data_IF_627862542057
#
_entry.id   IF_627862542057
#
_cell.length_a   1.000
_cell.length_b   1.000
_cell.length_c   1.000
_cell.angle_alpha   90.00
_cell.angle_beta   90.00
_cell.angle_gamma   90.00
#
_symmetry.space_group_name_H-M   'P 1'
#
loop_
_entity.id
_entity.type
_entity.pdbx_description
1 polymer ?
#
# COMPACT_ATOMS: atom_id res chain seq x y z
N UNK A 1 -17.79 11.66 23.88
CA UNK A 1 -17.53 10.89 22.76
C UNK A 1 -16.04 10.23 23.11
N UNK A 2 -16.03 9.05 21.97
CA UNK A 2 -15.00 7.89 22.96
C UNK A 2 -13.49 8.73 22.67
N UNK A 3 -12.32 8.85 23.43
CA UNK A 3 -11.15 8.95 23.12
C UNK A 3 -10.42 8.30 22.22
N UNK A 4 -10.19 8.70 20.74
CA UNK A 4 -9.40 7.51 19.79
C UNK A 4 -8.18 8.30 19.98
N UNK A 5 -6.84 7.19 19.84
CA UNK A 5 -6.42 7.17 19.48
C UNK A 5 -4.99 6.47 18.42
N UNK A 6 -4.42 6.94 17.87
CA UNK A 6 -3.66 5.90 16.56
C UNK A 6 -2.05 6.42 16.39
N UNK A 7 -1.11 5.47 17.62
CA UNK A 7 0.01 5.63 17.46
C UNK A 7 0.67 4.47 16.37
N UNK A 8 1.81 5.35 15.44
CA UNK A 8 2.66 4.66 14.51
C UNK A 8 3.73 4.69 14.71
N UNK A 9 4.84 4.08 14.58
CA UNK A 9 6.09 4.41 14.46
C UNK A 9 7.29 4.10 13.44
N UNK A 10 6.33 4.63 11.74
CA UNK A 10 6.91 4.51 11.01
C UNK A 10 5.83 5.81 10.01
N UNK A 11 6.33 6.97 9.42
CA UNK A 11 5.14 7.55 8.85
C UNK A 11 4.93 6.38 7.44
N UNK A 12 3.49 6.44 7.74
CA UNK A 12 2.78 6.10 5.99
C UNK A 12 1.75 6.66 5.94
N UNK A 13 1.32 6.82 4.92
CA UNK A 13 0.55 8.06 4.35
C UNK A 13 -1.13 6.72 4.60
N UNK A 14 -1.40 6.05 4.39
CA UNK A 14 -2.64 5.05 5.03
C UNK A 14 -2.86 5.53 7.10
N UNK A 15 -1.85 5.00 7.85
CA UNK A 15 -1.96 5.98 9.33
C UNK A 15 -2.38 7.42 9.26
N UNK A 16 -1.94 8.16 8.37
CA UNK A 16 -2.44 9.60 8.40
C UNK A 16 -3.91 9.49 8.20
N UNK A 17 -3.95 9.34 7.03
CA UNK A 17 -5.44 9.26 6.19
C UNK A 17 -6.33 8.69 7.12
N UNK A 18 -5.98 7.25 7.50
CA UNK A 18 -7.19 6.32 8.41
C UNK A 18 -7.58 6.97 9.71
N UNK A 19 -6.30 7.52 10.27
CA UNK A 19 -6.42 8.26 11.45
C UNK A 19 -6.91 9.60 11.59
N UNK A 20 -7.06 10.52 10.70
CA UNK A 20 -8.27 11.76 10.01
C UNK A 20 -9.45 11.19 9.87
N UNK A 21 -9.60 9.72 9.24
CA UNK A 21 -10.76 9.20 9.02
C UNK A 21 -11.57 8.70 10.53
N UNK A 22 -10.85 8.37 11.33
CA UNK A 22 -11.41 7.69 12.48
C UNK A 22 -11.37 8.64 13.33
N UNK A 23 -10.93 9.47 13.61
CA UNK A 23 -11.19 11.55 14.54
C UNK A 23 -9.68 10.92 15.41
N UNK A 24 -8.68 10.01 15.27
CA UNK A 24 -8.24 9.69 16.55
C UNK A 24 -7.20 10.89 16.65
N UNK A 25 -6.53 11.03 18.06
CA UNK A 25 -5.09 11.66 18.04
C UNK A 25 -4.07 10.91 17.68
N UNK A 26 -3.39 11.31 16.90
CA UNK A 26 -1.88 10.19 16.15
C UNK A 26 -1.03 11.01 16.54
N UNK A 27 0.03 10.08 16.95
CA UNK A 27 1.15 9.78 17.56
C UNK A 27 1.52 9.34 16.24
N UNK A 28 2.82 9.87 15.75
CA UNK A 28 4.27 9.32 14.92
C UNK A 28 5.35 9.18 16.06
N UNK A 29 5.96 8.09 16.01
CA UNK A 29 7.16 7.83 17.19
C UNK A 29 8.36 7.46 15.93
N UNK A 30 9.30 8.28 15.65
CA UNK A 30 10.10 7.63 14.48
C UNK A 30 11.76 7.74 15.26
N UNK A 31 12.26 6.88 15.33
CA UNK A 31 13.47 6.98 16.13
C UNK A 31 14.49 5.51 15.37
N UNK A 32 15.59 6.20 15.05
CA UNK A 32 16.40 5.30 14.14
C UNK A 32 17.78 4.64 14.90
N UNK A 33 18.55 3.68 14.47
CA UNK A 33 19.66 2.92 15.02
C UNK A 33 18.76 2.08 16.60
N UNK A 34 19.66 1.20 17.07
CA UNK A 34 19.55 0.06 18.15
C UNK A 34 18.43 0.80 19.07
N UNK A 35 18.66 1.69 19.58
CA UNK A 35 17.95 2.57 20.59
C UNK A 35 17.06 2.99 20.65
N UNK A 36 16.72 2.91 19.01
CA UNK A 36 14.72 3.04 18.63
C UNK A 36 13.63 2.13 19.57
N UNK A 37 13.90 1.23 19.44
CA UNK A 37 12.54 0.10 20.43
C UNK A 37 12.37 0.64 22.01
N UNK A 38 14.03 0.48 22.98
CA UNK A 38 13.36 1.24 24.22
C UNK A 38 13.07 2.83 24.54
N UNK A 39 13.34 3.36 23.30
CA UNK A 39 12.63 4.88 23.35
C UNK A 39 11.57 4.89 23.17
N UNK A 40 11.02 4.62 21.76
CA UNK A 40 9.48 4.17 21.23
C UNK A 40 8.84 3.65 22.84
N UNK A 41 9.18 2.32 23.36
CA UNK A 41 8.44 1.86 23.89
C UNK A 41 7.84 3.06 25.44
N UNK A 42 9.00 3.73 25.87
CA UNK A 42 9.15 4.64 26.63
C UNK A 42 7.86 5.69 26.47
N UNK A 43 8.23 6.38 25.29
CA UNK A 43 7.06 7.31 24.70
C UNK A 43 5.92 6.61 24.10
N UNK A 44 5.35 5.91 24.10
CA UNK A 44 4.24 5.23 23.76
C UNK A 44 3.56 4.73 24.83
N UNK A 45 4.12 4.38 26.26
CA UNK A 45 3.51 4.02 27.79
C UNK A 45 3.33 5.62 28.12
N UNK A 46 4.40 6.53 27.99
CA UNK A 46 3.81 7.92 28.82
C UNK A 46 2.74 8.69 27.58
N UNK A 47 2.23 8.37 26.68
CA UNK A 47 0.95 8.90 25.31
C UNK A 47 0.16 7.94 26.14
N UNK A 48 0.19 6.38 25.91
CA UNK A 48 -1.15 5.81 26.76
C UNK A 48 -1.16 6.26 28.43
N UNK A 49 -0.49 6.78 29.34
CA UNK A 49 -0.47 6.79 30.34
C UNK A 49 -1.30 8.41 30.51
N UNK A 50 -0.85 9.42 29.66
CA UNK A 50 -1.37 10.55 29.34
C UNK A 50 -3.11 10.59 28.30
N UNK A 51 -3.15 9.86 27.63
CA UNK A 51 -4.50 10.06 26.85
C UNK A 51 -5.43 8.83 27.58
N UNK A 52 -5.26 8.14 28.10
CA UNK A 52 -5.91 7.05 28.33
C UNK A 52 -7.55 6.69 27.34
N UNK A 53 -6.67 5.69 25.99
CA UNK A 53 -7.70 5.96 25.26
C UNK A 53 -8.96 5.37 25.49
N UNK A 54 -10.19 4.94 24.93
CA UNK A 54 -11.03 4.30 25.07
C UNK A 54 -10.63 3.04 23.72
N UNK A 55 -10.58 3.84 22.78
CA UNK A 55 -10.30 3.05 21.63
C UNK A 55 -8.79 2.98 20.73
N UNK A 56 -7.58 2.36 21.15
CA UNK A 56 -6.37 2.51 20.38
C UNK A 56 -6.25 1.23 19.45
N UNK A 57 -5.60 2.46 18.10
CA UNK A 57 -5.25 1.78 16.66
C UNK A 57 -3.59 2.07 17.10
N UNK A 58 -3.36 0.99 16.65
CA UNK A 58 -1.31 0.70 15.91
C UNK A 58 -1.12 0.22 14.86
N UNK A 59 -0.09 0.72 14.15
CA UNK A 59 0.07 0.13 12.84
C UNK A 59 0.87 -1.15 13.21
N UNK A 60 1.27 -2.19 11.96
CA UNK A 60 1.95 -3.22 11.96
C UNK A 60 2.34 -2.99 10.74
N UNK A 61 3.62 -3.17 10.23
CA UNK A 61 4.69 -3.79 10.94
C UNK A 61 5.56 -3.28 11.90
N UNK A 62 5.00 -2.81 12.61
CA UNK A 62 5.74 -2.66 13.85
C UNK A 62 5.16 -3.58 15.23
N UNK A 63 6.09 -4.82 15.29
CA UNK A 63 5.19 -5.60 15.97
C UNK A 63 5.74 -5.39 17.14
N UNK A 64 6.50 -4.98 17.64
CA UNK A 64 7.09 -4.66 18.84
C UNK A 64 5.67 -3.83 19.46
N UNK A 65 5.68 -2.66 18.84
CA UNK A 65 4.44 -1.49 18.99
C UNK A 65 3.18 -2.30 19.40
N UNK A 66 2.64 -3.04 18.30
CA UNK A 66 1.43 -4.01 18.45
C UNK A 66 1.53 -4.97 19.59
N UNK A 67 2.65 -5.71 20.25
CA UNK A 67 2.93 -6.69 21.31
C UNK A 67 2.50 -5.67 22.46
N UNK A 68 3.42 -4.64 22.43
CA UNK A 68 3.47 -3.60 23.54
C UNK A 68 1.91 -2.93 23.82
N UNK A 69 0.75 -2.73 22.66
CA UNK A 69 -0.32 -2.37 23.05
C UNK A 69 -1.31 -3.68 23.19
N UNK A 70 -0.86 -4.92 23.05
CA UNK A 70 -1.72 -6.39 23.74
C UNK A 70 -1.76 -6.07 25.00
N UNK A 71 -0.24 -6.05 25.33
CA UNK A 71 -0.13 -6.31 26.95
C UNK A 71 -0.78 -5.27 27.80
N UNK A 72 -0.19 -3.57 27.66
CA UNK A 72 -1.10 -2.97 27.89
C UNK A 72 -2.93 -2.89 28.06
N UNK A 73 -3.23 -3.18 26.70
CA UNK A 73 -5.02 -3.30 26.98
C UNK A 73 -5.27 -3.60 28.27
N UNK A 74 -4.60 -4.83 28.57
CA UNK A 74 -4.97 -5.55 30.23
C UNK A 74 -5.16 -4.74 31.09
N UNK A 75 -4.27 -4.02 30.91
CA UNK A 75 -4.02 -2.98 32.42
C UNK A 75 -4.88 -1.47 32.36
N UNK A 76 -5.04 -0.99 31.35
CA UNK A 76 -5.69 0.01 30.49
C UNK A 76 -6.79 -0.15 29.89
N UNK A 77 -7.25 -1.22 29.61
CA UNK A 77 -8.91 -1.60 29.12
C UNK A 77 -9.63 -0.44 28.13
N UNK A 78 -8.63 -0.82 27.03
CA UNK A 78 -9.17 0.41 25.58
C UNK A 78 -9.82 -0.92 24.57
N UNK A 79 -9.94 -0.81 23.77
CA UNK A 79 -10.35 -1.62 22.56
C UNK A 79 -9.06 -1.37 21.80
N UNK A 80 -8.25 -2.14 21.06
CA UNK A 80 -7.52 -2.61 20.27
C UNK A 80 -7.81 -2.61 19.12
N UNK A 81 -7.12 -2.05 18.26
CA UNK A 81 -7.50 -2.30 16.52
C UNK A 81 -5.71 -2.10 15.96
N UNK A 82 -5.58 -3.44 15.26
CA UNK A 82 -4.24 -3.45 14.72
C UNK A 82 -4.59 -3.98 13.26
N UNK A 83 -3.68 -2.54 12.73
CA UNK A 83 -4.24 -2.26 11.31
C UNK A 83 -2.49 -3.09 10.48
N UNK A 84 -2.86 -4.28 9.69
CA UNK A 84 -2.13 -4.80 9.40
C UNK A 84 -2.25 -5.02 7.87
N UNK A 85 -1.15 -3.91 6.69
CA UNK A 85 -1.14 -4.52 5.25
C UNK A 85 -0.21 -5.42 4.64
N UNK A 86 0.14 -6.16 5.45
CA UNK A 86 1.49 -6.92 4.97
C UNK A 86 1.37 -8.44 5.60
N UNK A 87 1.68 -9.50 4.75
CA UNK A 87 2.16 -10.99 5.77
C UNK A 87 3.09 -10.79 7.05
N UNK A 88 3.98 -9.45 6.39
CA UNK A 88 5.43 -10.17 7.62
C UNK A 88 5.84 -11.10 7.81
N UNK A 89 6.82 -11.74 6.89
CA UNK A 89 7.52 -13.04 7.40
C UNK A 89 6.29 -14.17 7.81
N UNK A 90 5.12 -13.95 7.61
CA UNK A 90 3.94 -15.19 8.06
C UNK A 90 4.13 -16.11 7.12
N UNK A 91 4.42 -15.81 5.62
CA UNK A 91 4.48 -16.26 4.56
C UNK A 91 5.44 -17.05 4.35
N UNK A 92 6.84 -17.01 5.11
CA UNK A 92 7.83 -17.63 4.69
C UNK A 92 8.38 -18.59 5.67
N UNK A 93 8.71 -19.40 4.93
CA UNK A 93 9.29 -20.62 5.64
C UNK A 93 10.68 -20.52 6.30
N UNK A 94 10.94 -19.38 7.48
CA UNK A 94 12.47 -19.28 7.68
C UNK A 94 12.90 -19.85 8.97
N UNK A 95 12.18 -21.74 8.77
CA UNK A 95 12.80 -22.12 10.30
C UNK A 95 13.61 -22.10 10.88
N UNK A 96 15.05 -21.71 10.62
CA UNK A 96 16.39 -21.99 11.21
C UNK A 96 16.78 -20.45 11.28
N UNK A 97 15.62 -19.37 11.68
CA UNK A 97 16.59 -18.05 11.72
C UNK A 97 15.79 -17.65 13.11
N UNK A 98 16.41 -17.30 14.41
CA UNK A 98 15.71 -17.17 15.65
C UNK A 98 14.86 -15.68 15.65
N UNK A 99 15.22 -14.96 15.27
CA UNK A 99 14.88 -13.81 15.48
C UNK A 99 13.32 -13.37 14.66
N UNK A 100 13.48 -14.44 13.49
CA UNK A 100 12.27 -14.04 12.43
C UNK A 100 11.61 -15.21 13.32
N UNK A 101 11.35 -16.06 13.71
CA UNK A 101 10.49 -17.13 14.40
C UNK A 101 10.14 -16.52 16.04
N UNK A 102 10.63 -15.23 16.78
CA UNK A 102 10.58 -14.36 17.34
C UNK A 102 9.25 -13.44 17.05
N UNK A 103 9.70 -13.05 15.53
CA UNK A 103 8.81 -11.92 15.10
C UNK A 103 7.48 -12.56 14.61
N UNK A 104 7.41 -14.12 14.12
CA UNK A 104 6.33 -14.72 14.24
C UNK A 104 5.47 -15.17 15.04
N UNK A 105 6.46 -15.19 16.86
CA UNK A 105 5.42 -15.59 17.38
C UNK A 105 4.90 -14.30 17.76
N UNK A 106 5.28 -12.95 18.13
CA UNK A 106 5.18 -11.59 18.26
C UNK A 106 3.86 -11.24 17.09
N UNK A 107 3.57 -11.50 15.79
CA UNK A 107 3.13 -11.50 15.01
C UNK A 107 1.44 -12.21 15.19
N UNK A 108 1.57 -13.48 15.96
CA UNK A 108 0.74 -14.25 15.95
C UNK A 108 -0.01 -14.01 17.36
N UNK A 109 0.31 -13.77 18.32
CA UNK A 109 0.15 -13.07 19.54
C UNK A 109 -0.42 -11.71 19.83
N UNK A 110 -0.23 -10.95 18.73
CA UNK A 110 -0.85 -9.67 18.29
C UNK A 110 -2.23 -9.78 17.94
N UNK A 111 -2.49 -10.96 16.62
CA UNK A 111 -3.36 -11.44 15.55
C UNK A 111 -4.32 -11.96 16.92
N UNK A 112 -3.76 -12.84 17.98
CA UNK A 112 -4.90 -13.15 18.90
C UNK A 112 -5.51 -12.46 19.96
N UNK A 113 -4.79 -11.24 20.32
CA UNK A 113 -4.94 -10.56 21.42
C UNK A 113 -6.09 -9.50 21.02
N UNK A 114 -5.44 -8.89 19.82
CA UNK A 114 -6.21 -7.49 19.37
C UNK A 114 -7.84 -7.97 19.32
N UNK A 115 -8.45 -6.72 19.41
CA UNK A 115 -10.03 -7.03 19.34
C UNK A 115 -10.22 -6.91 17.76
N UNK A 116 -9.73 -6.25 16.86
CA UNK A 116 -10.39 -6.36 16.01
C UNK A 116 -9.05 -5.89 14.77
N UNK A 117 -8.37 -7.05 14.03
CA UNK A 117 -7.10 -6.82 13.32
C UNK A 117 -7.73 -5.84 11.34
N UNK A 118 -7.37 -4.38 11.42
CA UNK A 118 -7.48 -3.90 10.16
C UNK A 118 -6.94 -4.55 9.37
N UNK A 119 -6.73 -5.37 8.01
CA UNK A 119 -6.88 -5.39 6.44
C UNK A 119 -7.13 -5.25 5.40
N UNK A 120 -6.09 -4.91 4.39
CA UNK A 120 -6.24 -4.51 3.04
C UNK A 120 -7.01 -5.44 1.90
N UNK A 121 -7.42 -6.88 2.74
CA UNK A 121 -7.54 -7.59 1.60
C UNK A 121 -8.21 -9.00 2.13
N UNK A 122 -8.64 -9.82 1.21
CA UNK A 122 -9.30 -11.25 1.32
C UNK A 122 -8.00 -11.71 1.87
N UNK A 123 -7.13 -12.53 1.29
CA UNK A 123 -5.59 -13.28 1.47
C UNK A 123 -5.40 -12.77 3.25
N UNK A 124 -5.45 -12.00 3.40
CA UNK A 124 -4.96 -11.24 4.93
C UNK A 124 -6.02 -11.29 5.70
N UNK A 125 -6.97 -11.55 5.68
CA UNK A 125 -8.09 -11.42 6.74
C UNK A 125 -8.27 -12.94 6.86
N UNK A 126 -7.99 -14.05 5.68
CA UNK A 126 -7.77 -15.51 6.09
C UNK A 126 -7.02 -15.81 6.57
N UNK A 127 -5.82 -15.30 6.52
CA UNK A 127 -4.09 -15.22 7.57
C UNK A 127 -4.38 -15.20 8.90
N UNK A 128 -5.72 -13.68 8.72
CA UNK A 128 -5.86 -13.51 10.02
C UNK A 128 -6.89 -14.60 11.30
N UNK A 129 -7.95 -15.25 10.04
CA UNK A 129 -9.06 -15.79 10.73
C UNK A 129 -7.95 -17.25 10.75
N UNK A 130 -7.72 -17.85 10.34
CA UNK A 130 -6.36 -18.71 10.15
C UNK A 130 -5.74 -19.60 11.70
N UNK A 131 -5.24 -17.70 12.26
CA UNK A 131 -4.38 -17.47 13.16
C UNK A 131 -5.07 -17.36 14.28
N UNK A 132 -6.66 -17.23 14.36
CA UNK A 132 -7.53 -17.46 15.14
C UNK A 132 -7.92 -15.67 16.01
N UNK A 133 -7.56 -15.25 14.85
CA UNK A 133 -7.84 -13.21 15.19
C UNK A 133 -9.34 -13.39 14.25
N UNK A 134 -9.69 -11.81 14.75
CA UNK A 134 -10.59 -10.48 14.06
C UNK A 134 -10.26 -10.30 13.58
N UNK A 135 -10.34 -10.38 11.92
CA UNK A 135 -9.92 -9.93 10.75
C UNK A 135 -11.24 -8.60 10.04
N UNK A 136 -11.24 -7.44 10.09
CA UNK A 136 -11.92 -6.33 9.01
C UNK A 136 -11.33 -6.02 7.76
N UNK A 137 -11.86 -5.75 6.60
CA UNK A 137 -10.88 -5.53 5.40
C UNK A 137 -11.78 -4.44 5.29
N UNK A 138 -10.84 -3.09 5.67
CA UNK A 138 -10.60 -2.31 5.28
C UNK A 138 -9.56 -1.70 4.37
N UNK A 139 -9.32 -1.64 2.98
CA UNK A 139 -8.75 -1.05 1.90
C UNK A 139 -7.72 0.33 2.45
N UNK A 140 -7.11 0.67 1.36
CA UNK A 140 -6.59 1.87 1.42
C UNK A 140 -8.00 2.99 0.60
N UNK A 141 -7.83 4.15 1.83
CA UNK A 141 -8.65 5.37 1.30
C UNK A 141 -8.17 5.87 -0.26
N UNK A 142 -9.13 5.54 -1.67
CA UNK A 142 -8.64 6.65 -2.80
C UNK A 142 -8.26 7.68 -2.27
N UNK A 143 -6.80 8.13 -2.98
CA UNK A 143 -6.10 9.34 -2.43
C UNK A 143 -7.35 10.53 -3.08
N UNK A 144 -6.99 11.77 -2.86
CA UNK A 144 -7.82 13.24 -3.63
C UNK A 144 -6.37 13.74 -3.98
N UNK A 145 -6.02 13.93 -4.98
CA UNK A 145 -5.18 14.99 -5.86
C UNK A 145 -5.47 16.01 -6.73
N UNK A 146 -4.78 17.12 -6.25
CA UNK A 146 -5.28 18.06 -7.10
C UNK A 146 -3.84 18.45 -8.16
N UNK A 147 -4.23 18.47 -9.87
CA UNK A 147 -3.18 18.83 -10.94
C UNK A 147 -3.31 20.26 -10.69
N UNK A 148 -1.80 20.60 -10.90
CA UNK A 148 -1.89 21.84 -10.79
C UNK A 148 -1.04 22.59 -12.33
N UNK A 149 -0.15 21.42 -12.80
CA UNK A 149 0.42 21.51 -14.07
C UNK A 149 0.60 20.43 -14.68
N UNK A 150 0.40 20.73 -15.95
CA UNK A 150 0.56 19.38 -17.18
C UNK A 150 2.44 19.49 -17.40
N UNK A 151 3.45 18.23 -17.59
CA UNK A 151 4.25 18.43 -17.60
C UNK A 151 4.43 17.75 -18.98
N UNK A 152 5.32 18.47 -20.00
CA UNK A 152 6.06 17.85 -21.25
C UNK A 152 6.42 17.06 -21.15
N UNK A 153 5.83 15.70 -21.75
CA UNK A 153 6.16 14.50 -22.26
C UNK A 153 6.64 14.42 -23.71
N UNK A 154 7.80 13.61 -23.70
CA UNK A 154 8.70 12.92 -25.33
C UNK A 154 7.52 12.24 -26.18
N UNK A 155 6.90 11.08 -25.57
CA UNK A 155 6.25 10.10 -26.45
C UNK A 155 4.84 10.69 -27.12
N UNK A 156 4.33 9.93 -28.41
CA UNK A 156 3.17 9.88 -28.42
C UNK A 156 2.18 9.65 -27.57
N UNK A 157 2.77 8.60 -27.00
CA UNK A 157 1.65 8.03 -25.68
C UNK A 157 3.13 7.35 -24.67
N UNK A 158 1.96 8.22 -23.25
CA UNK A 158 3.32 7.95 -22.12
C UNK A 158 2.70 7.36 -20.84
N UNK A 159 3.63 6.64 -20.51
CA UNK A 159 2.95 6.04 -19.14
C UNK A 159 3.94 5.72 -18.09
N UNK A 160 3.75 5.89 -16.93
CA UNK A 160 3.93 6.09 -15.58
C UNK A 160 4.15 4.59 -14.65
N UNK A 161 5.29 4.26 -14.88
CA UNK A 161 5.60 3.38 -14.19
C UNK A 161 6.27 3.79 -12.83
N UNK A 162 5.24 3.56 -11.45
CA UNK A 162 5.33 3.46 -10.14
C UNK A 162 5.72 2.71 -9.55
N UNK A 163 7.50 3.15 -9.05
CA UNK A 163 8.15 2.01 -8.65
C UNK A 163 9.05 2.67 -7.42
N UNK A 164 9.23 1.44 -6.04
CA UNK A 164 9.92 1.69 -5.23
C UNK A 164 11.58 0.92 -5.90
N UNK A 165 11.51 0.02 -6.91
CA UNK A 165 12.92 -1.15 -7.34
C UNK A 165 13.34 -1.92 -5.86
N UNK A 166 11.89 -2.04 -5.57
CA UNK A 166 11.72 -3.17 -4.32
C UNK A 166 11.96 -4.60 -5.12
N UNK A 167 12.47 -5.64 -4.51
CA UNK A 167 13.27 -7.08 -5.07
C UNK A 167 12.16 -7.79 -6.06
N UNK A 168 10.87 -7.44 -5.41
CA UNK A 168 9.15 -7.98 -6.14
C UNK A 168 8.65 -7.19 -7.21
N UNK A 169 9.75 -5.87 -8.21
CA UNK A 169 9.11 -5.48 -8.91
C UNK A 169 9.97 -6.07 -9.76
N UNK A 170 8.98 -6.57 -11.35
CA UNK A 170 9.63 -6.81 -12.56
C UNK A 170 10.26 -6.11 -13.09
N UNK A 171 11.32 -5.00 -12.93
CA UNK A 171 11.58 -4.18 -13.57
C UNK A 171 12.71 -4.22 -14.64
N UNK A 172 13.09 -5.60 -15.26
CA UNK A 172 14.19 -6.07 -15.69
C UNK A 172 12.89 -6.68 -17.20
N UNK A 173 12.10 -7.48 -17.02
CA UNK A 173 10.68 -7.85 -17.83
C UNK A 173 10.50 -6.75 -18.08
N UNK A 174 9.97 -5.25 -17.91
CA UNK A 174 9.80 -4.48 -18.38
C UNK A 174 10.39 -3.26 -18.95
N UNK A 175 11.60 -3.24 -18.92
CA UNK A 175 12.76 -3.18 -19.28
C UNK A 175 12.93 -3.96 -21.07
N UNK A 176 12.59 -5.11 -20.76
CA UNK A 176 12.33 -6.00 -21.98
C UNK A 176 11.44 -5.56 -22.81
N UNK A 177 10.16 -5.86 -22.41
CA UNK A 177 9.15 -5.39 -22.97
C UNK A 177 9.01 -3.80 -23.57
N UNK A 178 9.94 -2.86 -23.57
CA UNK A 178 9.81 -1.38 -24.20
C UNK A 178 10.56 -1.49 -25.27
N UNK A 179 11.27 -2.73 -25.88
CA UNK A 179 12.14 -2.89 -27.13
C UNK A 179 11.39 -3.31 -28.05
N UNK A 180 10.30 -3.45 -27.49
CA UNK A 180 8.76 -3.39 -28.77
C UNK A 180 8.59 -2.38 -29.61
N UNK A 181 9.13 -0.94 -28.51
CA UNK A 181 8.17 0.28 -28.87
C UNK A 181 9.13 0.93 -29.67
N UNK A 182 8.72 2.10 -30.45
CA UNK A 182 9.99 3.45 -30.93
C UNK A 182 9.53 4.27 -29.88
N UNK A 183 10.83 4.90 -29.46
CA UNK A 183 10.88 5.92 -28.76
C UNK A 183 9.81 7.21 -28.93
N UNK A 184 9.64 7.34 -30.33
CA UNK A 184 8.62 8.10 -30.84
C UNK A 184 6.92 8.21 -30.18
N UNK A 185 6.96 6.51 -30.30
CA UNK A 185 5.39 5.76 -30.17
C UNK A 185 5.03 5.83 -28.68
N UNK A 186 5.93 5.11 -28.24
CA UNK A 186 5.85 4.64 -26.29
C UNK A 186 6.96 5.31 -25.58
N UNK A 187 6.90 6.27 -24.99
CA UNK A 187 7.48 6.28 -23.78
C UNK A 187 7.24 5.88 -22.33
N UNK A 188 8.05 5.29 -21.56
CA UNK A 188 8.20 4.92 -20.21
C UNK A 188 8.50 5.94 -19.20
N UNK A 189 7.99 6.27 -18.28
CA UNK A 189 8.66 7.01 -16.86
C UNK A 189 8.80 6.30 -16.11
N UNK A 190 9.96 5.98 -15.54
CA UNK A 190 10.39 5.15 -14.28
C UNK A 190 10.23 5.99 -12.98
N UNK A 191 9.64 5.87 -12.09
CA UNK A 191 9.49 7.40 -10.88
C UNK A 191 10.80 5.78 -9.92
N UNK A 192 10.62 7.01 -8.70
CA UNK A 192 11.99 6.37 -7.66
C UNK A 192 12.92 5.97 -7.48
N UNK A 193 13.71 6.04 -6.46
CA UNK A 193 15.31 5.44 -6.54
C UNK A 193 16.06 4.37 -7.11
N UNK A 194 16.36 4.71 -8.87
CA UNK A 194 17.01 3.63 -9.47
C UNK A 194 18.29 3.49 -9.21
N UNK A 195 18.91 4.10 -8.14
CA UNK A 195 19.86 3.73 -8.07
C UNK A 195 20.35 1.88 -6.93
N UNK A 196 18.64 1.51 -6.18
CA UNK A 196 18.85 0.41 -6.53
C UNK A 196 18.93 -0.65 -7.41
N UNK A 197 18.88 -0.06 -8.42
CA UNK A 197 18.67 -1.43 -9.42
C UNK A 197 20.07 -1.46 -10.32
N UNK A 198 20.98 -2.58 -10.75
CA UNK A 198 21.68 -2.79 -10.80
C UNK A 198 22.20 -1.80 -11.84
N UNK A 199 23.76 -1.20 -12.16
CA UNK A 199 24.07 -0.76 -13.10
C UNK A 199 23.51 -1.61 -14.18
N UNK A 200 24.42 -2.72 -14.43
CA UNK A 200 24.18 -3.52 -16.14
C UNK A 200 22.93 -3.15 -16.26
N UNK A 201 21.61 -3.75 -15.17
CA UNK A 201 20.51 -3.28 -16.46
C UNK A 201 20.05 -1.81 -16.66
N UNK A 202 20.08 -1.51 -15.59
CA UNK A 202 20.17 0.20 -15.88
C UNK A 202 20.50 0.67 -17.45
N UNK A 203 21.89 0.30 -17.44
CA UNK A 203 22.31 0.55 -18.72
C UNK A 203 21.67 0.10 -20.18
N UNK A 204 21.37 -1.31 -19.76
CA UNK A 204 20.46 -2.30 -21.06
C UNK A 204 19.41 -1.11 -21.17
N UNK A 205 18.48 -0.43 -20.43
CA UNK A 205 17.53 0.37 -20.59
C UNK A 205 17.20 1.06 -21.84
N UNK A 206 16.27 0.74 -22.93
CA UNK A 206 16.19 1.31 -24.33
C UNK A 206 15.86 3.08 -23.92
N UNK A 207 16.22 3.88 -25.55
CA UNK A 207 15.79 5.12 -25.35
C UNK A 207 14.80 5.71 -24.87
N UNK A 208 13.44 4.54 -24.94
CA UNK A 208 12.63 5.25 -24.31
C UNK A 208 11.73 4.98 -23.51
N UNK A 209 13.05 4.84 -22.47
CA UNK A 209 12.78 5.02 -20.70
C UNK A 209 13.30 5.95 -20.01
N UNK A 210 12.59 6.77 -19.11
CA UNK A 210 13.20 7.82 -18.92
C UNK A 210 13.28 7.30 -17.12
N UNK A 211 14.30 7.24 -16.65
CA UNK A 211 14.03 7.28 -15.49
C UNK A 211 14.18 8.64 -14.48
N UNK A 212 12.98 8.91 -13.56
CA UNK A 212 12.71 10.07 -13.16
C UNK A 212 13.61 10.50 -12.03
N UNK A 213 13.88 9.32 -11.17
CA UNK A 213 14.46 9.34 -9.61
C UNK A 213 13.30 9.70 -8.89
N UNK A 214 13.26 9.94 -7.60
CA UNK A 214 12.75 10.38 -6.58
C UNK A 214 12.21 11.91 -7.29
N UNK A 215 10.50 11.96 -6.88
CA UNK A 215 10.42 13.20 -7.51
C UNK A 215 9.57 13.67 -6.11
N UNK A 216 9.46 14.97 -5.92
CA UNK A 216 8.88 15.46 -4.71
C UNK A 216 7.21 15.16 -5.45
N UNK A 217 6.09 15.37 -3.96
CA UNK A 217 4.80 15.17 -3.86
C UNK A 217 4.36 15.70 -5.10
N UNK A 218 4.37 16.69 -5.19
CA UNK A 218 3.43 17.74 -6.43
C UNK A 218 4.21 17.34 -8.15
N UNK A 219 5.11 17.35 -8.10
CA UNK A 219 5.91 16.50 -9.27
C UNK A 219 5.32 15.95 -9.58
N UNK A 220 5.41 14.58 -8.34
CA UNK A 220 4.83 13.69 -9.12
C UNK A 220 3.62 13.24 -9.27
N UNK A 221 2.45 13.83 -9.07
CA UNK A 221 1.00 13.86 -9.14
C UNK A 221 0.95 14.37 -10.38
N UNK A 222 2.13 15.47 -10.78
CA UNK A 222 1.90 16.31 -12.11
C UNK A 222 2.63 15.34 -13.11
N UNK A 223 3.15 14.41 -13.26
CA UNK A 223 3.54 13.35 -13.76
C UNK A 223 2.27 11.95 -13.73
N UNK A 224 1.93 11.85 -12.57
CA UNK A 224 0.49 11.25 -12.81
C UNK A 224 -0.67 11.55 -13.37
N UNK A 225 -1.00 13.05 -13.64
CA UNK A 225 -1.79 13.53 -14.54
C UNK A 225 -1.23 13.21 -16.25
N UNK A 226 -0.18 14.03 -16.04
CA UNK A 226 0.76 13.76 -17.46
C UNK A 226 0.22 12.74 -18.32
N UNK A 227 0.55 11.32 -17.57
CA UNK A 227 0.76 10.15 -18.46
C UNK A 227 -0.78 9.61 -18.76
N UNK A 228 -0.69 9.36 -19.92
CA UNK A 228 -1.68 8.03 -20.69
C UNK A 228 -1.92 7.11 -19.79
N UNK A 229 -1.24 6.85 -19.29
CA UNK A 229 -1.66 5.19 -18.64
C UNK A 229 -0.38 5.09 -17.27
N UNK A 230 -0.85 4.61 -16.44
CA UNK A 230 -0.16 3.86 -14.92
C UNK A 230 0.08 2.45 -15.24
N UNK A 231 1.09 2.05 -14.86
CA UNK A 231 1.84 0.72 -14.84
C UNK A 231 2.62 0.45 -13.29
N UNK A 232 1.89 -0.60 -12.85
CA UNK A 232 2.47 -0.99 -11.01
C UNK A 232 2.16 -2.31 -11.07
N UNK A 233 3.21 -2.75 -10.61
CA UNK A 233 3.64 -4.32 -11.04
C UNK A 233 4.52 -4.69 -9.84
N UNK A 234 4.33 -5.98 -9.33
CA UNK A 234 4.63 -6.62 -8.30
C UNK A 234 4.17 -8.13 -8.44
N UNK A 235 5.91 -9.04 -8.07
CA UNK A 235 5.74 -10.36 -7.80
C UNK A 235 4.73 -11.10 -6.90
N UNK A 236 4.79 -10.14 -5.55
CA UNK A 236 4.55 -10.55 -4.38
C UNK A 236 2.73 -10.44 -4.65
N UNK A 237 2.08 -11.81 -3.53
CA UNK A 237 0.76 -12.14 -3.65
C UNK A 237 -0.52 -11.72 -3.24
N UNK A 238 0.25 -10.86 -1.72
CA UNK A 238 -1.02 -10.38 -0.79
C UNK A 238 -0.33 -8.94 -0.72
N UNK A 239 0.39 -8.07 -1.87
CA UNK A 239 0.35 -7.04 -1.49
C UNK A 239 -1.08 -6.15 -2.48
N UNK A 240 -1.42 -5.36 -1.54
CA UNK A 240 -2.05 -3.47 -2.37
C UNK A 240 -1.19 -2.40 -2.82
N UNK A 241 -1.00 -2.17 -4.21
CA UNK A 241 -0.25 -1.67 -4.64
C UNK A 241 -0.97 -0.10 -4.28
N UNK A 242 -0.32 1.20 -3.63
CA UNK A 242 -0.43 2.15 -3.63
C UNK A 242 -0.55 3.00 -4.95
N UNK A 243 0.38 2.78 -5.79
CA UNK A 243 0.25 3.53 -7.31
C UNK A 243 -1.32 3.00 -8.12
N UNK A 244 -1.60 2.02 -7.48
CA UNK A 244 -3.07 1.52 -8.22
C UNK A 244 -4.04 2.30 -7.70
N UNK A 245 -4.29 2.73 -6.21
CA UNK A 245 -4.92 3.76 -5.89
C UNK A 245 -5.23 5.00 -6.64
N UNK A 246 -3.61 5.43 -6.51
CA UNK A 246 -3.31 6.40 -7.22
C UNK A 246 -3.73 6.34 -8.72
N UNK A 247 -3.37 5.54 -9.47
CA UNK A 247 -4.31 5.33 -10.99
C UNK A 247 -5.69 5.81 -11.21
N UNK A 248 -6.35 4.97 -9.74
CA UNK A 248 -7.67 4.97 -10.02
C UNK A 248 -7.95 6.45 -9.42
N UNK A 249 -7.23 7.32 -8.40
CA UNK A 249 -7.03 8.38 -8.70
C UNK A 249 -7.42 9.42 -9.29
N UNK A 250 -6.55 9.46 -10.47
CA UNK A 250 -5.86 9.94 -11.29
C UNK A 250 -6.98 9.62 -12.48
N UNK A 251 -7.54 8.84 -12.33
CA UNK A 251 -8.73 8.67 -13.75
C UNK A 251 -7.85 7.79 -14.82
N UNK A 252 -6.95 7.19 -14.44
CA UNK A 252 -5.69 6.48 -15.74
C UNK A 252 -5.91 5.27 -15.57
N UNK A 253 -6.01 4.97 -17.06
CA UNK A 253 -6.03 3.04 -17.38
C UNK A 253 -4.51 2.76 -16.68
N UNK A 254 -5.02 1.66 -16.16
CA UNK A 254 -4.01 1.16 -15.03
C UNK A 254 -3.34 -0.33 -15.55
N UNK A 255 -2.44 -0.45 -15.62
CA UNK A 255 -1.52 -2.21 -15.96
C UNK A 255 -1.18 -2.38 -14.86
N UNK A 256 -1.54 -3.81 -13.88
CA UNK A 256 -1.01 -4.12 -12.73
C UNK A 256 -1.03 -5.88 -12.93
N UNK A 257 0.02 -6.16 -11.84
CA UNK A 257 -0.01 -7.95 -12.23
C UNK A 257 -0.85 -8.38 -11.65
N UNK A 258 -0.91 -9.25 -12.75
CA UNK A 258 -2.12 -10.91 -12.14
C UNK A 258 -1.99 -11.30 -10.91
N UNK A 259 -2.39 -10.74 -9.72
CA UNK A 259 -2.53 -11.33 -8.49
C UNK A 259 -4.00 -11.18 -8.18
N UNK A 260 -4.78 -12.22 -7.23
CA UNK A 260 -5.93 -12.21 -7.09
C UNK A 260 -6.56 -11.06 -6.10
N UNK A 261 -6.08 -10.43 -5.13
CA UNK A 261 -6.32 -9.39 -4.62
C UNK A 261 -6.05 -8.21 -5.30
N UNK A 262 -5.33 -7.91 -6.32
CA UNK A 262 -5.14 -6.73 -7.22
C UNK A 262 -6.55 -7.06 -8.37
N UNK A 263 -7.00 -8.18 -8.83
CA UNK A 263 -8.33 -8.47 -9.49
C UNK A 263 -9.36 -8.51 -8.84
N UNK A 264 -9.90 -8.90 -7.50
CA UNK A 264 -10.78 -8.69 -6.87
C UNK A 264 -10.49 -7.27 -6.35
N UNK A 265 -9.96 -6.12 -6.36
CA UNK A 265 -10.00 -4.71 -6.06
C UNK A 265 -10.09 -4.01 -7.02
N UNK A 266 -9.22 -4.11 -8.03
CA UNK A 266 -9.03 -3.04 -9.57
C UNK A 266 -9.67 -3.81 -10.90
N UNK A 267 -11.04 -4.08 -10.48
CA UNK A 267 -11.26 -5.00 -11.31
C UNK A 267 -11.53 -4.44 -12.62
N UNK A 268 -11.37 -3.25 -13.01
CA UNK A 268 -11.02 -2.24 -14.29
C UNK A 268 -9.82 -2.34 -14.75
N UNK A 269 -8.77 -2.43 -14.12
CA UNK A 269 -7.73 -2.85 -14.57
C UNK A 269 -6.85 -3.58 -15.93
N UNK A 270 -5.91 -3.62 -16.38
CA UNK A 270 -5.50 -4.71 -17.54
C UNK A 270 -4.36 -5.82 -16.46
N UNK A 271 -4.41 -6.45 -16.28
CA UNK A 271 -3.54 -7.58 -15.69
C UNK A 271 -2.32 -8.26 -16.28
N UNK A 272 -1.39 -8.58 -15.83
CA UNK A 272 -0.33 -8.95 -16.95
C UNK A 272 0.36 -9.52 -16.00
N UNK A 273 0.79 -11.01 -16.82
CA UNK A 273 1.86 -12.38 -15.69
C UNK A 273 3.08 -11.78 -15.69
N UNK A 274 3.44 -10.55 -15.52
CA UNK A 274 4.89 -9.91 -15.29
C UNK A 274 5.99 -10.38 -16.20
N UNK A 275 5.87 -11.28 -16.71
CA UNK A 275 6.91 -11.53 -18.34
C UNK A 275 7.10 -10.20 -19.79
N UNK A 276 8.09 -10.24 -20.33
CA UNK A 276 7.85 -9.03 -20.91
C UNK A 276 7.18 -9.44 -22.52
N UNK A 277 6.63 -10.29 -23.00
CA UNK A 277 5.74 -10.28 -23.83
C UNK A 277 4.50 -10.01 -23.42
N UNK A 278 4.08 -10.03 -22.09
CA UNK A 278 2.11 -10.01 -21.76
C UNK A 278 2.64 -8.64 -21.27
N UNK A 279 3.36 -8.25 -20.80
CA UNK A 279 3.68 -6.45 -20.38
C UNK A 279 3.46 -5.42 -22.09
N UNK A 280 4.32 -5.92 -22.65
CA UNK A 280 4.14 -5.62 -24.02
C UNK A 280 3.00 -5.71 -24.98
N UNK A 281 2.06 -6.91 -24.54
CA UNK A 281 0.59 -6.93 -25.43
C UNK A 281 -0.02 -5.72 -24.42
N UNK A 282 -0.28 -6.23 -23.02
CA UNK A 282 -0.80 -5.38 -22.35
C UNK A 282 -0.85 -3.82 -22.62
N UNK A 283 0.45 -3.05 -22.80
CA UNK A 283 0.76 -2.17 -23.68
C UNK A 283 -0.15 -1.50 -24.45
N UNK A 284 0.07 -2.15 -25.74
CA UNK A 284 -0.52 -2.04 -26.59
C UNK A 284 -2.15 -2.67 -26.59
N UNK A 285 -2.62 -3.27 -25.68
CA UNK A 285 -4.17 -3.70 -25.26
C UNK A 285 -4.45 -2.01 -25.05
N UNK A 286 -3.84 -1.47 -23.86
CA UNK A 286 -4.35 -0.94 -23.28
C UNK A 286 -4.20 1.20 -23.87
N UNK A 287 -3.72 1.38 -25.21
CA UNK A 287 -2.85 2.03 -25.95
C UNK A 287 -4.11 1.82 -26.99
N UNK A 288 -4.33 1.20 -27.42
CA UNK A 288 -5.22 0.39 -28.78
C UNK A 288 -6.72 0.88 -28.21
N UNK A 289 -7.46 1.23 -26.70
CA UNK A 289 -8.42 1.02 -26.34
C UNK A 289 -8.62 2.46 -25.12
N UNK A 290 -7.74 3.78 -25.13
CA UNK A 290 -7.46 4.01 -24.19
C UNK A 290 -8.50 4.85 -23.42
N UNK A 291 -9.29 5.48 -24.78
CA UNK A 291 -10.41 6.30 -23.61
C UNK A 291 -11.60 5.16 -22.98
N UNK A 292 -11.86 4.04 -23.40
CA UNK A 292 -12.67 3.25 -23.15
C UNK A 292 -12.15 2.63 -21.54
N UNK A 293 -10.77 1.88 -21.73
CA UNK A 293 -10.22 2.32 -20.25
C UNK A 293 -10.57 3.27 -18.97
N UNK A 294 -10.25 4.81 -19.52
CA UNK A 294 -10.17 5.58 -18.93
C UNK A 294 -11.70 5.54 -18.30
N UNK A 295 -12.88 5.40 -18.93
CA UNK A 295 -13.97 5.25 -18.57
C UNK A 295 -14.43 4.25 -17.51
N UNK A 296 -14.03 3.21 -18.19
CA UNK A 296 -13.61 2.28 -16.78
C UNK A 296 -13.42 1.89 -15.36
N UNK A 297 -11.76 3.06 -15.28
CA UNK A 297 -11.20 3.67 -14.40
C UNK A 297 -11.98 4.46 -13.64
N UNK A 298 -12.78 5.17 -14.20
CA UNK A 298 -13.62 6.27 -13.44
C UNK A 298 -15.05 5.77 -13.23
N UNK A 299 -15.47 4.80 -13.64
CA UNK A 299 -17.11 4.46 -13.01
C UNK A 299 -16.36 3.19 -11.71
N UNK A 300 -14.89 2.79 -11.90
CA UNK A 300 -14.20 1.64 -10.76
C UNK A 300 -13.95 3.08 -9.34
N UNK A 301 -13.48 4.06 -9.83
CA UNK A 301 -13.43 4.70 -8.52
C UNK A 301 -15.13 5.34 -7.98
N UNK A 302 -15.65 5.52 -8.73
CA UNK A 302 -17.04 5.72 -8.07
C UNK A 302 -17.27 4.56 -6.60
N UNK A 303 -17.24 3.72 -7.69
CA UNK A 303 -17.55 1.93 -6.66
C UNK A 303 -16.75 2.19 -5.92
N UNK A 304 -15.42 1.95 -5.89
CA UNK A 304 -14.52 1.60 -4.46
C UNK A 304 -14.50 2.65 -3.39
N UNK A 305 -15.19 4.35 -3.86
CA UNK A 305 -15.38 4.94 -2.89
C UNK A 305 -17.09 4.85 -1.82
N UNK A 306 -17.73 4.09 -3.07
CA UNK A 306 -18.78 4.19 -2.19
C UNK A 306 -18.37 2.47 -1.34
N UNK A 307 -18.38 1.58 -1.77
CA UNK A 307 -17.56 0.28 -0.94
C UNK A 307 -16.84 0.51 0.04
N UNK A 308 -15.90 1.40 -0.08
CA UNK A 308 -14.76 1.96 0.70
C UNK A 308 -15.72 3.27 2.45
N UNK A 309 -16.60 3.89 1.97
CA UNK A 309 -17.92 4.20 2.84
C UNK A 309 -18.18 3.15 3.42
N UNK A 310 -18.82 2.43 2.73
CA UNK A 310 -20.04 1.44 3.63
C UNK A 310 -18.96 0.38 4.55
N UNK A 311 -18.04 0.31 4.61
CA UNK A 311 -16.83 -0.80 5.02
C UNK A 311 -16.64 0.05 6.44
N UNK A 312 -16.34 1.54 5.69
CA UNK A 312 -16.13 2.56 7.23
C UNK A 312 -17.10 2.71 8.33
N UNK A 313 -18.26 2.79 7.32
CA UNK A 313 -19.40 2.40 8.56
C UNK A 313 -19.79 0.80 8.77
N UNK A 314 -19.75 0.29 8.74
CA UNK A 314 -19.64 -1.21 9.36
C UNK A 314 -18.29 -1.46 10.23
N UNK A 315 -17.51 -0.84 10.50
CA UNK A 315 -16.49 -1.10 11.47
C UNK A 315 -16.72 0.24 12.71
N UNK A 316 -17.37 1.37 12.03
CA UNK A 316 -17.94 2.09 13.18
C UNK A 316 -18.96 1.84 13.73
N UNK A 317 -19.73 1.11 13.40
CA UNK A 317 -20.89 0.12 13.45
C UNK A 317 -20.44 -1.19 14.91
N UNK A 318 -19.35 -1.57 14.63
CA UNK A 318 -19.01 -2.77 15.52
C UNK A 318 -17.92 -2.08 16.38
N UNK A 319 -17.60 -1.18 16.55
CA UNK A 319 -16.63 -0.27 17.30
C UNK A 319 -17.98 0.15 18.70
N UNK A 320 -19.05 0.40 18.21
CA UNK A 320 -20.27 1.20 18.47
C UNK A 320 -20.62 -0.33 19.65
N UNK A 321 -21.23 -1.46 18.83
CA UNK A 321 -21.83 -2.53 19.53
C UNK A 321 -20.75 -3.24 20.54
N UNK A 322 -19.26 -3.27 20.57
CA UNK A 322 -18.44 -3.54 21.79
C UNK A 322 -18.23 -3.09 23.42
N UNK A 323 -19.26 -2.15 22.75
CA UNK A 323 -18.81 -0.88 24.14
C UNK A 323 -19.98 -0.72 24.74
N UNK A 324 -21.56 -1.72 24.24
CA UNK A 324 -22.81 -1.86 24.64
C UNK A 324 -22.48 -2.82 25.25
#
# INVERSE_FOLDING_TARGET
>A
LQKRVWITWETQRRSIELSRKFGCEFFIIEHKGVMRYPISVFETLSILKKTKPDILFVQNPSMILAALACICKYILKYILLVDRHTTFLLDKDYKNIPWVLFFQFLSRLTIRHADITIVTNSLLADMVKRLKGNPFILPDIIPTFVETERVELKGRRNILMVSSFGIDEPVQEVLIAMKDFSQDEVCLYVTGNYNKLDERVRSTAPSNVVFTGFLDEQDYINMLFSCDAIMVLTTASACMLCGCYEAVSARKPLITSDKDVLREYFTDAVFVDNTAPGISASIKKILDNIDNYRERIESLKGKLITQWEEQYKQLEKRLSDVNS
#
